data_IF_520692829317
#
_entry.id   IF_520692829317
#
_cell.length_a   1.000
_cell.length_b   1.000
_cell.length_c   1.000
_cell.angle_alpha   90.00
_cell.angle_beta   90.00
_cell.angle_gamma   90.00
#
_symmetry.space_group_name_H-M   'P 1'
#
loop_
_entity.id
_entity.type
_entity.pdbx_description
1 polymer ?
#
# COMPACT_ATOMS: atom_id res chain seq x y z
N UNK A 1 -3.11 -18.39 -55.16
CA UNK A 1 -4.18 -18.25 -54.28
C UNK A 1 -5.67 -17.47 -54.60
N UNK A 2 -5.46 -15.97 -55.02
CA UNK A 2 -6.91 -15.18 -54.93
C UNK A 2 -7.07 -15.36 -56.45
N UNK A 3 -6.10 -16.39 -57.13
CA UNK A 3 -6.87 -16.56 -58.88
C UNK A 3 -7.57 -17.77 -58.66
N UNK A 4 -7.28 -18.74 -58.08
CA UNK A 4 -7.32 -19.83 -58.30
C UNK A 4 -8.77 -20.43 -57.35
N UNK A 5 -9.27 -19.22 -56.46
CA UNK A 5 -10.85 -19.13 -55.30
C UNK A 5 -11.48 -18.28 -56.76
N UNK A 6 -11.10 -17.07 -57.43
CA UNK A 6 -11.95 -16.60 -58.28
C UNK A 6 -12.64 -17.58 -59.26
N UNK A 7 -11.90 -18.70 -60.14
CA UNK A 7 -12.27 -19.71 -60.74
C UNK A 7 -13.54 -21.20 -60.25
N UNK A 8 -13.05 -21.24 -59.02
CA UNK A 8 -13.47 -22.09 -58.17
C UNK A 8 -14.89 -21.31 -57.83
N UNK A 9 -15.24 -19.58 -57.29
CA UNK A 9 -16.60 -19.32 -57.36
C UNK A 9 -17.28 -19.20 -58.36
N UNK A 10 -16.67 -18.68 -59.70
CA UNK A 10 -17.48 -18.46 -61.22
C UNK A 10 -18.45 -20.17 -61.25
N UNK A 11 -17.56 -21.30 -62.01
CA UNK A 11 -18.13 -22.33 -61.18
C UNK A 11 -19.01 -22.39 -60.35
N UNK A 12 -19.13 -22.74 -58.71
CA UNK A 12 -20.54 -22.62 -58.31
C UNK A 12 -21.36 -21.78 -58.04
N UNK A 13 -21.01 -20.44 -58.99
CA UNK A 13 -22.42 -19.59 -58.89
C UNK A 13 -23.49 -20.21 -60.25
N UNK A 14 -22.42 -20.72 -61.25
CA UNK A 14 -23.57 -21.23 -62.19
C UNK A 14 -24.49 -22.41 -61.87
N UNK A 15 -24.10 -23.00 -61.07
CA UNK A 15 -24.85 -24.52 -60.42
C UNK A 15 -25.93 -24.21 -59.68
N UNK A 16 -25.79 -22.76 -58.58
CA UNK A 16 -26.75 -23.71 -57.17
C UNK A 16 -27.41 -22.05 -57.19
N UNK A 17 -27.66 -21.15 -58.07
CA UNK A 17 -28.76 -19.57 -58.06
C UNK A 17 -28.49 -19.02 -57.13
N UNK A 18 -29.44 -18.19 -56.44
CA UNK A 18 -29.11 -17.26 -55.64
C UNK A 18 -28.83 -17.44 -54.25
N UNK A 19 -28.23 -18.85 -53.44
CA UNK A 19 -28.01 -19.27 -52.45
C UNK A 19 -26.94 -18.67 -52.44
N UNK A 20 -25.88 -18.97 -53.82
CA UNK A 20 -24.41 -18.58 -53.99
C UNK A 20 -23.94 -17.45 -53.28
N UNK A 21 -25.31 -16.30 -53.73
CA UNK A 21 -24.95 -15.01 -53.28
C UNK A 21 -24.95 -14.64 -51.97
N UNK A 22 -25.71 -15.33 -51.02
CA UNK A 22 -25.77 -15.10 -49.62
C UNK A 22 -24.28 -15.76 -49.24
N UNK A 23 -23.65 -16.68 -49.58
CA UNK A 23 -22.57 -17.33 -48.64
C UNK A 23 -21.51 -16.47 -48.93
N UNK A 24 -21.15 -15.93 -50.53
CA UNK A 24 -19.95 -15.16 -50.95
C UNK A 24 -19.91 -13.73 -49.97
N UNK A 25 -21.42 -13.18 -49.54
CA UNK A 25 -21.63 -11.98 -48.70
C UNK A 25 -21.28 -12.75 -47.32
N UNK A 26 -21.19 -13.71 -47.01
CA UNK A 26 -20.94 -14.43 -45.82
C UNK A 26 -19.21 -14.59 -45.79
N UNK A 27 -18.72 -15.14 -46.46
CA UNK A 27 -17.63 -15.27 -46.64
C UNK A 27 -16.62 -14.06 -46.81
N UNK A 28 -17.48 -12.75 -47.67
CA UNK A 28 -16.53 -11.41 -48.25
C UNK A 28 -16.56 -10.92 -46.52
N UNK A 29 -17.51 -11.31 -45.96
CA UNK A 29 -17.89 -10.25 -44.14
C UNK A 29 -16.58 -10.92 -43.54
N UNK A 30 -16.15 -12.18 -43.55
CA UNK A 30 -15.01 -12.92 -43.01
C UNK A 30 -13.88 -13.00 -43.25
N UNK A 31 -13.70 -12.45 -45.03
CA UNK A 31 -12.61 -12.04 -45.35
C UNK A 31 -12.16 -11.07 -45.46
N UNK A 32 -13.25 -9.87 -45.29
CA UNK A 32 -13.07 -8.22 -45.54
C UNK A 32 -12.66 -7.90 -44.06
N UNK A 33 -12.24 -8.40 -43.18
CA UNK A 33 -11.44 -8.28 -42.12
C UNK A 33 -9.78 -8.33 -42.44
N UNK A 34 -9.54 -7.75 -43.24
CA UNK A 34 -8.05 -8.16 -43.77
C UNK A 34 -7.22 -8.24 -42.90
N UNK A 35 -5.86 -9.37 -43.21
CA UNK A 35 -4.95 -9.46 -42.02
C UNK A 35 -4.03 -8.25 -41.38
N UNK A 36 -4.64 -6.60 -42.58
CA UNK A 36 -3.68 -5.59 -41.85
C UNK A 36 -4.83 -4.93 -40.75
N UNK A 37 -6.15 -5.22 -40.74
CA UNK A 37 -6.79 -4.18 -39.83
C UNK A 37 -6.82 -5.30 -38.54
N UNK A 38 -6.82 -6.11 -38.75
CA UNK A 38 -6.64 -7.44 -37.16
C UNK A 38 -5.07 -6.97 -36.65
N UNK A 39 -4.03 -6.65 -37.47
CA UNK A 39 -2.94 -6.30 -36.80
C UNK A 39 -2.86 -4.91 -36.23
N UNK A 40 -3.59 -3.52 -37.19
CA UNK A 40 -3.81 -2.21 -36.26
C UNK A 40 -4.53 -2.62 -34.95
N UNK A 41 -5.90 -3.41 -35.25
CA UNK A 41 -6.78 -3.89 -33.95
C UNK A 41 -5.64 -4.02 -32.55
N UNK A 42 -4.39 -5.01 -33.30
CA UNK A 42 -4.12 -6.12 -31.80
C UNK A 42 -3.48 -5.08 -31.49
N UNK A 43 -2.47 -3.48 -32.48
CA UNK A 43 -1.37 -2.51 -31.70
C UNK A 43 -2.15 -1.75 -30.98
N UNK A 44 -3.46 -1.34 -31.67
CA UNK A 44 -4.69 -0.13 -30.82
C UNK A 44 -4.62 -1.26 -29.13
N UNK A 45 -5.03 -2.57 -29.25
CA UNK A 45 -5.07 -2.99 -27.83
C UNK A 45 -3.77 -3.18 -26.81
N UNK A 46 -2.80 -3.62 -27.38
CA UNK A 46 -1.34 -3.17 -26.82
C UNK A 46 -1.04 -1.70 -26.35
N UNK A 47 -1.38 -0.97 -27.09
CA UNK A 47 -0.98 0.41 -26.54
C UNK A 47 -1.95 1.05 -25.59
N UNK A 48 -3.16 0.51 -25.76
CA UNK A 48 -4.31 1.09 -24.74
C UNK A 48 -4.10 0.61 -23.24
N UNK A 49 -3.62 -0.79 -23.91
CA UNK A 49 -3.12 -1.69 -22.58
C UNK A 49 -1.95 -1.42 -21.84
N UNK A 50 -0.88 -0.73 -22.32
CA UNK A 50 0.23 -0.04 -22.00
C UNK A 50 -0.23 1.08 -20.83
N UNK A 51 -1.03 1.84 -21.57
CA UNK A 51 -1.17 3.56 -20.64
C UNK A 51 -1.89 3.27 -20.24
N UNK A 52 -2.87 2.49 -20.09
CA UNK A 52 -3.70 1.80 -18.57
C UNK A 52 -3.02 1.22 -17.64
N UNK A 53 -1.69 0.57 -17.80
CA UNK A 53 -0.68 -0.29 -16.75
C UNK A 53 0.29 0.89 -16.81
N UNK A 54 0.55 1.42 -17.02
CA UNK A 54 2.02 2.23 -16.85
C UNK A 54 2.47 2.66 -15.61
N UNK A 55 1.13 3.96 -15.53
CA UNK A 55 1.28 4.57 -14.33
C UNK A 55 0.98 3.54 -13.23
N UNK A 56 0.12 2.59 -12.84
CA UNK A 56 0.81 1.15 -11.70
C UNK A 56 1.80 0.96 -11.69
N UNK A 57 2.39 0.17 -12.67
CA UNK A 57 3.93 -0.23 -13.10
C UNK A 57 4.99 1.07 -12.60
N UNK A 58 5.06 2.41 -12.73
CA UNK A 58 5.81 3.15 -12.12
C UNK A 58 5.65 3.29 -10.82
N UNK A 59 4.46 3.78 -10.46
CA UNK A 59 4.01 3.86 -8.86
C UNK A 59 4.96 2.70 -7.86
N UNK A 60 5.07 1.28 -8.49
CA UNK A 60 5.55 0.38 -7.76
C UNK A 60 6.73 1.22 -7.46
N UNK A 61 7.54 1.51 -8.27
CA UNK A 61 8.61 2.41 -8.37
C UNK A 61 8.79 3.81 -7.59
N UNK A 62 7.60 3.85 -6.92
CA UNK A 62 7.71 5.46 -6.42
C UNK A 62 7.65 6.65 -7.42
N UNK A 63 7.43 6.27 -9.06
CA UNK A 63 6.90 7.51 -9.88
C UNK A 63 5.39 7.62 -9.75
N UNK A 64 5.13 8.48 -9.17
CA UNK A 64 3.75 9.14 -9.70
C UNK A 64 3.37 9.83 -10.46
N UNK A 65 1.30 9.64 -10.96
CA UNK A 65 0.99 10.05 -12.24
C UNK A 65 1.47 11.57 -12.47
N UNK A 66 1.95 12.22 -11.52
CA UNK A 66 2.33 13.65 -12.14
C UNK A 66 3.71 13.41 -13.06
N UNK A 67 4.47 12.94 -12.39
CA UNK A 67 5.64 12.74 -13.01
C UNK A 67 5.68 11.74 -14.16
N UNK A 68 4.48 11.32 -15.06
CA UNK A 68 3.75 10.80 -16.00
C UNK A 68 2.71 11.61 -17.26
N UNK A 69 3.48 11.86 -18.24
CA UNK A 69 2.92 12.56 -19.30
C UNK A 69 2.90 12.40 -20.71
N UNK A 70 1.56 12.57 -21.05
CA UNK A 70 1.50 11.99 -22.77
C UNK A 70 1.78 13.29 -23.16
N UNK A 71 2.84 13.16 -24.45
CA UNK A 71 3.16 14.57 -24.72
C UNK A 71 2.85 13.67 -26.65
N UNK A 72 2.77 15.25 -27.90
CA UNK A 72 2.81 14.76 -29.13
C UNK A 72 3.87 13.83 -29.27
N UNK A 73 3.89 12.85 -30.35
CA UNK A 73 4.35 12.37 -31.17
C UNK A 73 5.34 13.10 -31.90
N UNK A 74 6.63 12.28 -31.76
CA UNK A 74 7.86 12.85 -33.15
C UNK A 74 7.94 12.49 -34.54
N UNK A 75 6.88 11.24 -34.50
CA UNK A 75 7.06 10.65 -35.95
C UNK A 75 5.11 10.10 -35.40
N UNK A 76 4.74 10.44 -37.03
CA UNK A 76 3.38 10.07 -37.49
C UNK A 76 3.24 7.96 -36.59
N UNK A 77 2.05 8.18 -35.72
CA UNK A 77 1.84 6.71 -35.42
C UNK A 77 2.39 6.13 -33.99
N UNK A 78 3.10 7.22 -33.32
CA UNK A 78 3.55 6.61 -32.24
C UNK A 78 3.81 7.36 -31.12
N UNK A 79 2.69 7.17 -30.47
CA UNK A 79 2.28 7.82 -29.32
C UNK A 79 3.56 8.06 -27.82
N UNK A 80 3.80 9.13 -27.20
CA UNK A 80 5.20 9.51 -26.90
C UNK A 80 4.66 9.80 -25.25
N UNK A 81 5.36 9.16 -24.15
CA UNK A 81 4.94 9.00 -22.96
C UNK A 81 6.42 10.04 -22.31
N UNK A 82 5.96 10.64 -21.64
CA UNK A 82 8.10 11.13 -20.51
C UNK A 82 7.58 10.53 -19.35
N UNK A 83 8.42 10.40 -18.51
CA UNK A 83 8.90 10.19 -17.25
C UNK A 83 9.52 10.22 -17.00
N UNK A 84 9.36 11.19 -15.74
CA UNK A 84 10.67 12.35 -15.01
C UNK A 84 10.96 10.72 -13.39
N UNK A 85 12.10 10.16 -14.04
CA UNK A 85 12.62 9.47 -12.82
C UNK A 85 13.44 10.53 -11.93
N UNK A 86 12.65 9.90 -10.40
CA UNK A 86 13.50 10.89 -9.89
C UNK A 86 15.17 10.28 -9.24
N UNK A 87 15.49 10.93 -8.67
CA UNK A 87 17.01 11.23 -8.55
C UNK A 87 17.73 9.79 -7.90
N UNK A 88 17.39 9.30 -6.73
CA UNK A 88 17.37 7.98 -6.50
C UNK A 88 17.15 6.54 -6.94
N UNK A 89 16.27 6.71 -8.17
CA UNK A 89 15.78 5.48 -8.55
C UNK A 89 16.51 5.42 -10.23
N UNK A 90 17.26 4.14 -10.15
CA UNK A 90 18.27 4.30 -11.63
C UNK A 90 17.18 3.87 -12.57
N UNK A 91 17.90 4.48 -14.08
CA UNK A 91 16.89 4.35 -14.94
C UNK A 91 16.54 3.21 -15.64
N UNK A 92 17.57 2.28 -14.96
CA UNK A 92 17.95 0.70 -15.80
C UNK A 92 16.97 -0.39 -15.15
N UNK A 93 16.35 0.43 -13.72
CA UNK A 93 15.65 -0.39 -12.82
C UNK A 93 13.61 0.04 -13.67
N UNK A 94 13.57 1.19 -13.80
CA UNK A 94 12.64 1.76 -14.60
C UNK A 94 12.18 0.94 -16.04
N UNK A 95 13.55 0.99 -16.93
CA UNK A 95 13.53 0.36 -18.12
C UNK A 95 13.11 -1.79 -17.82
N UNK A 96 13.82 -2.25 -16.98
CA UNK A 96 13.63 -3.23 -16.70
C UNK A 96 12.30 -3.38 -16.21
N UNK A 97 11.26 -2.82 -15.64
CA UNK A 97 9.87 -2.90 -15.03
C UNK A 97 9.03 -2.71 -16.38
N UNK A 98 9.61 -1.48 -17.39
CA UNK A 98 8.36 -1.17 -18.66
C UNK A 98 8.89 -2.40 -19.30
N UNK A 99 10.33 -3.29 -19.68
CA UNK A 99 10.56 -4.21 -20.37
C UNK A 99 9.30 -5.52 -20.03
N UNK A 100 9.23 -5.73 -18.47
CA UNK A 100 8.69 -6.85 -18.61
C UNK A 100 7.18 -6.50 -18.44
N UNK A 101 6.73 -5.12 -18.21
CA UNK A 101 5.30 -4.55 -18.83
C UNK A 101 4.76 -5.02 -20.12
N UNK A 102 5.70 -4.57 -21.08
CA UNK A 102 5.23 -4.82 -22.15
C UNK A 102 5.54 -6.21 -22.92
N UNK A 103 6.33 -7.04 -22.33
CA UNK A 103 6.18 -8.60 -22.37
C UNK A 103 5.12 -9.03 -21.46
N UNK A 104 4.84 -8.92 -20.70
CA UNK A 104 3.51 -9.35 -20.01
C UNK A 104 2.34 -8.97 -21.10
N UNK A 105 2.01 -7.89 -21.23
CA UNK A 105 1.40 -7.37 -22.32
C UNK A 105 1.13 -7.95 -23.86
N UNK A 106 1.95 -9.21 -24.44
CA UNK A 106 2.10 -9.45 -25.51
C UNK A 106 3.12 -8.71 -26.44
N UNK A 107 3.39 -7.50 -26.12
CA UNK A 107 4.50 -7.43 -26.93
C UNK A 107 5.85 -6.92 -26.51
N UNK A 108 6.82 -5.89 -26.85
CA UNK A 108 8.28 -6.39 -26.81
C UNK A 108 8.75 -4.81 -26.79
N UNK A 109 9.97 -4.19 -26.32
CA UNK A 109 10.95 -3.49 -26.20
C UNK A 109 11.92 -3.17 -26.95
N UNK A 110 11.19 -2.75 -28.73
CA UNK A 110 11.79 -3.20 -29.89
C UNK A 110 13.32 -2.45 -29.76
N UNK A 111 13.03 -1.47 -29.54
CA UNK A 111 14.62 -0.69 -29.14
C UNK A 111 14.27 0.34 -27.76
N UNK A 112 15.89 0.11 -27.11
CA UNK A 112 16.47 1.11 -25.80
C UNK A 112 17.49 1.39 -26.14
N UNK A 113 17.33 3.08 -26.00
CA UNK A 113 18.96 3.78 -26.44
C UNK A 113 19.00 4.82 -25.07
N UNK A 114 20.00 4.65 -24.47
CA UNK A 114 20.44 5.11 -23.41
C UNK A 114 21.34 6.09 -23.77
N UNK A 115 21.22 7.57 -23.14
CA UNK A 115 22.00 8.74 -23.27
C UNK A 115 22.79 9.10 -22.48
N UNK A 116 23.63 8.52 -21.81
CA UNK A 116 24.31 8.56 -20.92
C UNK A 116 24.50 10.07 -19.99
N UNK A 117 25.00 10.79 -21.05
CA UNK A 117 25.35 12.30 -20.77
C UNK A 117 24.00 13.52 -20.97
N UNK A 118 22.76 12.50 -20.88
CA UNK A 118 21.55 13.29 -20.67
C UNK A 118 20.68 12.94 -19.99
N UNK A 119 21.00 11.60 -18.66
CA UNK A 119 20.49 10.91 -17.84
C UNK A 119 18.88 10.56 -18.07
N UNK A 120 18.88 10.00 -19.56
CA UNK A 120 18.14 9.17 -20.09
C UNK A 120 18.00 8.49 -21.19
N UNK A 121 16.98 7.57 -20.84
CA UNK A 121 16.68 6.37 -21.61
C UNK A 121 15.37 6.66 -22.39
N UNK A 122 15.21 6.13 -23.74
CA UNK A 122 14.34 6.05 -24.29
C UNK A 122 14.02 4.92 -24.83
N UNK A 123 12.63 4.04 -24.65
CA UNK A 123 12.29 2.86 -25.47
C UNK A 123 10.95 3.10 -25.97
N UNK A 124 11.59 2.12 -27.19
CA UNK A 124 10.13 2.03 -28.55
C UNK A 124 9.82 0.75 -28.17
N UNK A 125 8.52 1.16 -27.70
CA UNK A 125 7.84 -0.30 -27.02
C UNK A 125 6.63 -0.26 -28.31
N UNK A 126 6.07 -1.61 -28.52
CA UNK A 126 5.43 -2.15 -29.52
C UNK A 126 5.21 -3.66 -29.62
N UNK A 127 4.84 -4.19 -30.87
CA UNK A 127 3.92 -5.27 -30.73
C UNK A 127 4.30 -5.79 -31.93
N UNK A 128 4.90 -7.18 -32.60
CA UNK A 128 5.12 -7.83 -33.83
C UNK A 128 6.27 -6.65 -34.81
N UNK A 129 7.04 -6.33 -33.83
CA UNK A 129 8.38 -5.27 -34.26
C UNK A 129 7.23 -3.73 -34.66
N UNK A 130 6.32 -3.24 -34.58
CA UNK A 130 5.65 -1.86 -35.07
C UNK A 130 5.79 -1.42 -33.37
N UNK A 131 6.17 -0.23 -33.47
CA UNK A 131 6.40 0.85 -32.24
C UNK A 131 5.30 1.49 -32.51
N UNK A 132 4.34 1.12 -31.43
CA UNK A 132 3.60 2.16 -30.58
C UNK A 132 3.67 3.38 -29.75
N UNK A 133 4.76 3.05 -28.69
CA UNK A 133 5.29 4.46 -27.65
C UNK A 133 6.31 4.19 -28.09
N UNK A 134 6.67 5.75 -27.97
CA UNK A 134 8.55 5.77 -27.47
C UNK A 134 8.07 6.46 -25.84
N UNK A 135 8.66 5.89 -24.95
CA UNK A 135 8.71 6.34 -23.50
C UNK A 135 9.84 6.39 -23.55
N UNK A 136 10.23 8.12 -22.99
CA UNK A 136 10.91 8.85 -22.18
C UNK A 136 11.14 8.78 -20.98
N UNK A 137 12.31 8.09 -20.54
CA UNK A 137 12.77 8.18 -19.12
C UNK A 137 13.60 9.07 -19.12
N UNK A 138 12.93 10.71 -18.25
CA UNK A 138 15.20 11.42 -17.91
C UNK A 138 14.81 11.73 -16.19
N UNK A 139 15.91 11.70 -16.17
CA UNK A 139 16.13 11.54 -14.67
C UNK A 139 15.89 13.38 -14.62
N UNK A 140 15.13 13.06 -13.00
CA UNK A 140 14.67 14.41 -12.60
C UNK A 140 15.93 14.84 -11.51
N UNK A 141 16.95 15.57 -11.06
CA UNK A 141 18.10 15.63 -10.07
C UNK A 141 17.10 16.10 -9.13
N UNK A 142 16.20 17.12 -9.15
CA UNK A 142 15.56 18.17 -8.26
C UNK A 142 14.59 16.74 -7.68
N UNK A 143 14.08 15.75 -7.84
CA UNK A 143 12.69 14.95 -7.21
C UNK A 143 13.40 13.75 -6.35
N UNK A 144 13.68 13.54 -5.22
CA UNK A 144 13.68 12.13 -4.49
C UNK A 144 12.60 11.79 -4.32
N UNK A 145 12.61 10.25 -4.50
CA UNK A 145 11.15 9.62 -3.88
C UNK A 145 11.05 10.13 -2.31
N UNK A 146 10.11 10.49 -2.36
CA UNK A 146 9.26 10.76 -1.00
C UNK A 146 8.19 10.29 -1.14
N UNK A 147 7.80 8.91 -1.34
CA UNK A 147 6.35 8.51 -1.39
C UNK A 147 5.27 9.02 -0.40
N UNK A 148 5.96 9.35 0.89
CA UNK A 148 5.15 9.41 2.53
C UNK A 148 6.23 8.68 3.34
N UNK A 149 5.43 9.38 4.41
CA UNK A 149 6.14 8.57 5.85
C UNK A 149 4.84 7.27 6.29
N UNK A 150 5.67 6.27 6.39
CA UNK A 150 4.69 5.13 7.00
C UNK A 150 4.63 5.00 8.74
N UNK A 151 3.80 4.72 9.66
CA UNK A 151 4.45 4.04 10.90
C UNK A 151 3.39 2.48 10.83
N UNK A 152 4.22 1.76 11.46
CA UNK A 152 3.35 0.87 11.61
C UNK A 152 3.53 0.44 12.95
N UNK A 153 2.09 0.18 13.51
CA UNK A 153 2.10 -0.36 15.13
C UNK A 153 1.44 -1.53 14.79
N UNK A 154 2.06 -2.58 15.59
CA UNK A 154 1.64 -3.92 16.42
C UNK A 154 1.10 -4.14 17.10
N UNK A 155 0.01 -4.71 17.37
CA UNK A 155 -1.07 -4.85 18.81
C UNK A 155 -1.23 -6.18 19.08
N UNK A 156 -1.13 -5.96 20.46
CA UNK A 156 -1.68 -7.62 20.87
C UNK A 156 -0.34 -7.72 21.96
N UNK A 157 0.86 -7.94 21.84
CA UNK A 157 1.61 -8.82 22.58
C UNK A 157 1.34 -8.69 24.05
N UNK A 158 2.13 -9.73 24.33
CA UNK A 158 2.29 -9.96 26.01
C UNK A 158 2.33 -11.49 25.86
N UNK A 159 1.26 -12.14 25.27
CA UNK A 159 0.97 -13.84 25.32
C UNK A 159 1.43 -14.46 25.29
N UNK A 160 2.60 -14.33 24.15
CA UNK A 160 3.34 -15.44 23.37
C UNK A 160 4.43 -14.57 22.96
N UNK A 161 5.73 -15.58 23.71
CA UNK A 161 7.25 -15.02 23.27
C UNK A 161 7.72 -15.23 21.96
N UNK A 162 7.48 -16.70 21.35
CA UNK A 162 7.86 -17.12 20.08
C UNK A 162 7.29 -16.20 18.66
N UNK A 163 6.01 -15.30 18.81
CA UNK A 163 5.65 -14.73 18.42
C UNK A 163 6.11 -13.17 18.68
N UNK A 164 6.49 -12.61 19.40
CA UNK A 164 7.08 -11.29 19.79
C UNK A 164 8.68 -11.75 19.19
N UNK A 165 9.44 -13.00 19.44
CA UNK A 165 10.88 -13.02 19.29
C UNK A 165 10.95 -12.73 17.31
N UNK A 166 9.95 -13.57 16.69
CA UNK A 166 9.78 -13.11 15.29
C UNK A 166 9.46 -11.66 14.63
N UNK A 167 8.94 -11.11 15.50
CA UNK A 167 8.54 -9.96 15.45
C UNK A 167 9.68 -8.86 15.59
N UNK A 168 10.26 -8.90 16.12
CA UNK A 168 11.43 -8.60 16.86
C UNK A 168 12.77 -8.38 15.39
N UNK A 169 12.22 -9.95 14.79
CA UNK A 169 13.30 -9.78 13.58
C UNK A 169 12.99 -8.74 12.39
N UNK A 170 11.87 -8.31 12.32
CA UNK A 170 11.78 -7.28 11.47
C UNK A 170 12.57 -5.43 11.35
N UNK A 171 12.05 -4.76 10.47
CA UNK A 171 12.54 -3.87 10.47
C UNK A 171 12.32 -3.06 12.06
N UNK A 172 13.35 -2.13 12.83
CA UNK A 172 13.03 -2.33 14.03
C UNK A 172 12.07 -0.38 14.22
N UNK A 173 11.84 -0.29 12.77
CA UNK A 173 10.91 1.12 12.69
C UNK A 173 9.53 0.54 13.05
N UNK A 174 9.04 -0.84 13.20
CA UNK A 174 8.05 -0.73 13.65
C UNK A 174 7.55 -1.28 15.01
N UNK A 175 6.75 -0.68 15.60
CA UNK A 175 6.40 -0.54 17.44
C UNK A 175 5.85 -1.18 17.24
N UNK A 176 5.65 -2.01 18.38
CA UNK A 176 5.41 -2.81 19.35
C UNK A 176 4.79 -2.51 20.57
N UNK A 177 3.46 -2.37 20.32
CA UNK A 177 2.36 -2.35 21.89
C UNK A 177 1.72 -3.41 22.46
N UNK A 178 1.87 -3.69 23.53
CA UNK A 178 1.89 -4.45 24.81
C UNK A 178 0.76 -4.63 25.34
N UNK A 179 0.10 -5.47 25.73
CA UNK A 179 -0.82 -5.23 26.49
C UNK A 179 -0.29 -5.57 28.06
N UNK A 180 -0.90 -5.22 29.19
CA UNK A 180 -0.15 -4.95 30.48
C UNK A 180 -0.75 -6.26 31.02
N UNK A 181 -0.06 -7.15 31.59
CA UNK A 181 -0.58 -8.11 33.03
C UNK A 181 -0.42 -9.44 32.49
N UNK A 182 -0.50 -9.43 31.13
CA UNK A 182 -0.14 -11.36 30.38
C UNK A 182 1.29 -11.65 30.54
N UNK A 183 0.88 -13.42 30.91
CA UNK A 183 2.19 -13.81 30.91
C UNK A 183 3.26 -13.63 30.62
N UNK A 184 3.86 -12.86 29.81
CA UNK A 184 5.02 -12.37 29.21
C UNK A 184 4.91 -11.20 28.97
N UNK A 185 4.51 -10.21 29.26
CA UNK A 185 4.35 -8.60 28.99
C UNK A 185 5.26 -8.25 29.32
N UNK A 186 6.00 -7.97 30.37
CA UNK A 186 7.19 -7.39 30.70
C UNK A 186 8.55 -8.21 29.77
N UNK A 187 8.26 -9.21 30.07
CA UNK A 187 9.81 -10.17 28.91
C UNK A 187 9.69 -9.34 27.41
N UNK A 188 8.34 -9.51 27.11
CA UNK A 188 8.20 -8.99 25.48
C UNK A 188 8.77 -7.55 25.25
N UNK A 189 8.37 -6.72 26.06
CA UNK A 189 8.21 -5.02 26.45
C UNK A 189 10.31 -5.17 26.29
N UNK A 190 10.78 -6.01 27.01
CA UNK A 190 12.34 -5.81 27.40
C UNK A 190 12.72 -6.43 26.03
N UNK A 191 12.33 -8.02 24.96
CA UNK A 191 12.91 -7.92 24.33
C UNK A 191 12.66 -6.88 23.00
N UNK A 192 11.89 -6.26 23.12
CA UNK A 192 11.43 -5.20 21.84
C UNK A 192 12.48 -4.35 22.29
N UNK A 193 12.45 -3.30 23.16
CA UNK A 193 13.49 -2.69 23.38
C UNK A 193 14.72 -3.10 23.23
N UNK A 194 15.28 -3.89 23.49
CA UNK A 194 16.78 -4.78 23.33
C UNK A 194 16.64 -4.74 22.05
N UNK A 195 15.71 -5.25 21.23
CA UNK A 195 15.71 -5.04 19.50
C UNK A 195 15.84 -4.12 18.59
N UNK A 196 15.34 -2.79 19.18
CA UNK A 196 15.01 -1.30 18.92
C UNK A 196 14.61 -0.71 18.79
N UNK A 197 13.17 -1.97 19.21
CA UNK A 197 12.08 -1.25 18.17
C UNK A 197 11.04 -0.25 19.57
N UNK A 198 10.33 0.51 19.08
CA UNK A 198 9.28 1.59 20.03
C UNK A 198 8.35 0.98 20.08
N UNK A 199 8.41 0.79 21.78
CA UNK A 199 7.37 -0.11 22.92
C UNK A 199 6.28 0.94 22.82
N UNK A 200 5.06 0.75 23.18
CA UNK A 200 3.94 1.41 23.28
C UNK A 200 3.30 0.13 24.44
N UNK A 201 2.66 1.12 25.59
CA UNK A 201 1.76 0.27 26.00
C UNK A 201 0.20 0.23 25.59
N UNK A 202 -0.29 -0.99 25.06
CA UNK A 202 -1.83 -1.15 24.79
C UNK A 202 -2.96 -1.38 25.85
N UNK A 203 -3.43 0.04 25.94
CA UNK A 203 -4.38 -0.05 27.19
C UNK A 203 -5.37 -0.32 27.43
N UNK A 204 -5.54 -1.80 27.69
CA UNK A 204 -7.07 -2.09 28.10
C UNK A 204 -8.34 -1.15 28.23
N UNK A 205 -9.58 -1.29 27.32
CA UNK A 205 -10.40 -0.26 27.36
C UNK A 205 -11.76 -1.05 27.19
N UNK A 206 -12.96 -0.20 27.70
CA UNK A 206 -14.30 -1.03 27.88
C UNK A 206 -14.80 -0.86 26.44
N UNK A 207 -15.00 -1.91 25.69
CA UNK A 207 -15.61 -2.02 24.81
C UNK A 207 -17.19 -1.42 24.80
N UNK A 208 -18.21 -1.25 23.60
CA UNK A 208 -19.34 -1.03 23.58
C UNK A 208 -20.02 -2.50 23.86
N UNK A 209 -19.90 -3.35 23.62
CA UNK A 209 -20.18 -5.25 24.33
C UNK A 209 -19.58 -5.71 24.52
N UNK A 210 -19.22 -5.73 26.09
CA UNK A 210 -18.91 -6.48 26.94
C UNK A 210 -19.06 -7.76 27.29
N UNK A 211 -20.11 -8.32 26.47
CA UNK A 211 -20.73 -10.05 26.47
C UNK A 211 -20.23 -10.40 25.60
N UNK A 212 -19.51 -10.11 24.19
CA UNK A 212 -18.81 -10.84 23.46
C UNK A 212 -17.22 -10.20 23.58
N UNK A 213 -17.05 -9.81 24.08
CA UNK A 213 -16.02 -9.04 24.16
C UNK A 213 -15.22 -8.26 25.47
N UNK A 214 -13.83 -8.99 25.83
CA UNK A 214 -13.26 -8.75 27.41
C UNK A 214 -11.74 -8.35 26.84
N UNK A 215 -11.56 -6.92 27.24
CA UNK A 215 -10.33 -6.11 27.82
C UNK A 215 -9.45 -6.64 28.03
N UNK A 216 -9.64 -7.71 29.35
CA UNK A 216 -8.51 -8.13 29.93
C UNK A 216 -8.68 -7.44 31.55
N UNK A 217 -7.51 -7.95 31.54
CA UNK A 217 -6.92 -7.73 33.41
C UNK A 217 -6.73 -6.06 32.92
N UNK A 218 -7.33 -5.43 34.02
CA UNK A 218 -6.88 -3.77 34.40
C UNK A 218 -7.65 -2.87 33.47
N UNK A 219 -8.22 -3.23 32.59
CA UNK A 219 -9.23 -2.66 31.60
C UNK A 219 -9.65 -1.29 32.44
N UNK A 220 -9.82 -0.38 31.82
CA UNK A 220 -10.86 1.38 32.18
C UNK A 220 -11.91 1.01 31.73
N UNK A 221 -12.59 1.42 32.68
CA UNK A 221 -14.00 1.12 32.27
C UNK A 221 -15.03 2.74 32.71
N UNK A 222 -15.96 2.82 32.36
CA UNK A 222 -16.67 4.19 32.36
C UNK A 222 -17.10 4.07 33.42
N UNK A 223 -17.41 2.96 34.36
CA UNK A 223 -18.22 2.66 35.67
C UNK A 223 -17.21 2.92 36.61
N UNK A 224 -15.84 3.21 36.32
CA UNK A 224 -14.30 3.73 37.36
C UNK A 224 -14.40 5.63 37.65
N UNK A 225 -14.48 5.49 39.03
CA UNK A 225 -13.90 7.07 39.04
C UNK A 225 -12.71 7.55 38.53
N UNK A 226 -12.49 8.84 38.21
CA UNK A 226 -11.59 8.97 37.96
C UNK A 226 -10.35 8.84 38.55
N UNK A 227 -10.36 8.90 40.29
CA UNK A 227 -8.69 8.20 41.04
C UNK A 227 -8.76 7.04 40.36
N UNK A 228 -10.07 6.37 40.35
CA UNK A 228 -9.37 4.37 40.04
C UNK A 228 -8.37 4.79 38.74
N UNK A 229 -9.43 5.41 37.87
CA UNK A 229 -8.76 5.05 36.07
C UNK A 229 -7.42 5.51 36.23
N UNK A 230 -7.18 6.72 36.79
CA UNK A 230 -5.29 6.94 36.95
C UNK A 230 -4.62 6.23 38.00
N UNK A 231 -5.41 5.44 38.75
CA UNK A 231 -4.31 4.42 39.63
C UNK A 231 -4.29 2.89 38.56
N UNK A 232 -5.11 2.93 37.63
CA UNK A 232 -5.18 1.78 37.03
C UNK A 232 -4.28 1.83 35.95
N UNK A 233 -4.28 3.05 34.97
CA UNK A 233 -3.58 3.59 34.15
C UNK A 233 -1.92 3.50 34.73
N UNK A 234 -1.81 4.06 36.03
CA UNK A 234 0.23 4.26 36.43
C UNK A 234 0.15 2.59 36.74
N UNK A 235 -0.57 1.73 37.16
CA UNK A 235 0.16 0.33 37.39
C UNK A 235 0.30 -0.14 36.05
N UNK A 236 -0.81 -0.14 34.66
CA UNK A 236 -0.05 -0.49 33.56
C UNK A 236 1.09 -0.02 33.25
N UNK A 237 0.94 1.54 33.20
CA UNK A 237 2.18 1.79 32.57
C UNK A 237 3.72 1.49 33.43
N UNK A 238 3.30 0.69 34.51
CA UNK A 238 4.54 0.14 35.48
C UNK A 238 4.37 -1.36 34.91
N UNK A 239 3.52 -1.81 34.52
CA UNK A 239 3.76 -3.33 34.09
C UNK A 239 4.72 -3.79 32.37
N UNK A 240 4.38 -2.60 31.53
CA UNK A 240 5.15 -2.80 30.49
C UNK A 240 6.37 -1.39 30.32
N UNK A 241 7.78 -1.71 30.95
CA UNK A 241 8.41 -1.16 30.91
C UNK A 241 9.11 -0.57 29.65
N UNK A 242 9.70 0.19 29.46
CA UNK A 242 9.89 0.81 28.28
C UNK A 242 9.39 2.12 27.34
N UNK A 243 7.90 1.56 27.28
CA UNK A 243 6.69 2.19 26.95
C UNK A 243 7.05 3.62 26.30
N UNK A 244 6.97 4.23 25.28
CA UNK A 244 7.39 5.64 24.96
C UNK A 244 5.96 6.35 25.12
N UNK A 245 5.06 5.99 24.47
CA UNK A 245 3.30 5.92 24.29
C UNK A 245 2.54 4.79 24.73
N UNK A 246 0.84 5.69 24.71
CA UNK A 246 0.26 4.88 24.95
C UNK A 246 -1.27 4.18 23.30
N UNK A 247 -1.11 3.48 23.03
CA UNK A 247 -2.64 3.16 22.42
C UNK A 247 -3.78 2.49 23.02
N UNK A 248 -4.93 2.75 23.12
CA UNK A 248 -6.30 1.84 23.33
C UNK A 248 -6.42 0.66 22.47
N UNK A 249 -6.52 -0.76 23.72
CA UNK A 249 -7.04 -1.97 22.91
C UNK A 249 -8.33 -1.52 23.77
N UNK A 250 -9.06 -1.99 22.04
CA UNK A 250 -10.60 -1.85 22.37
C UNK A 250 -10.90 -0.70 22.78
N UNK A 251 -12.11 -0.27 23.44
CA UNK A 251 -12.26 1.15 24.32
C UNK A 251 -13.14 1.59 22.87
N UNK A 252 -14.17 1.35 22.14
CA UNK A 252 -15.20 1.83 21.47
C UNK A 252 -16.06 2.72 22.64
N UNK A 253 -16.18 2.06 24.02
CA UNK A 253 -17.19 2.85 24.75
C UNK A 253 -16.22 4.15 25.73
N UNK A 254 -15.45 3.33 26.34
CA UNK A 254 -14.32 4.23 26.85
C UNK A 254 -13.92 5.56 26.49
N UNK A 255 -13.38 5.41 24.90
CA UNK A 255 -13.01 6.31 24.37
C UNK A 255 -13.68 7.75 23.82
N UNK A 256 -15.20 7.26 23.64
CA UNK A 256 -16.11 8.21 23.90
C UNK A 256 -16.47 9.18 24.91
N UNK A 257 -15.85 8.63 26.16
CA UNK A 257 -16.41 9.30 27.33
C UNK A 257 -15.12 10.71 27.64
N UNK A 258 -15.42 11.62 28.04
CA UNK A 258 -14.60 12.87 27.72
C UNK A 258 -13.95 12.99 29.42
N UNK A 259 -14.69 11.82 30.23
CA UNK A 259 -14.11 12.14 31.78
C UNK A 259 -13.01 11.21 31.97
N UNK A 260 -13.43 9.80 31.15
CA UNK A 260 -12.31 8.47 31.28
C UNK A 260 -11.23 9.02 30.38
N UNK A 261 -11.10 9.31 29.32
CA UNK A 261 -10.24 10.04 28.51
C UNK A 261 -9.66 11.25 29.04
N UNK A 262 -10.09 12.37 29.73
CA UNK A 262 -9.04 13.48 30.60
C UNK A 262 -8.40 12.27 31.98
N UNK A 263 -9.19 12.11 32.33
CA UNK A 263 -8.54 11.29 33.34
C UNK A 263 -6.87 9.78 33.30
N UNK A 264 -6.86 9.51 31.68
CA UNK A 264 -5.89 8.16 31.32
C UNK A 264 -5.04 9.40 30.86
N UNK A 265 -5.56 10.54 30.22
CA UNK A 265 -4.56 11.42 29.27
C UNK A 265 -3.99 12.25 30.59
N UNK A 266 -4.27 12.31 31.47
CA UNK A 266 -3.53 13.24 32.92
C UNK A 266 -2.26 12.12 33.15
N UNK A 267 -2.33 10.96 33.12
CA UNK A 267 -1.60 10.11 33.87
C UNK A 267 0.01 10.12 32.50
N UNK A 268 -0.63 9.94 30.96
CA UNK A 268 0.07 9.71 30.16
C UNK A 268 1.00 11.17 29.90
N UNK A 269 0.48 12.52 30.10
CA UNK A 269 1.23 13.44 29.82
C UNK A 269 2.02 13.92 31.44
N UNK A 270 1.89 13.23 32.53
CA UNK A 270 2.54 13.58 33.60
C UNK A 270 3.87 12.65 33.49
N UNK A 271 3.93 11.35 32.33
CA UNK A 271 5.36 10.64 32.13
C UNK A 271 5.67 11.35 30.73
N UNK A 272 5.22 12.81 30.32
CA UNK A 272 5.54 13.45 28.97
C UNK A 272 5.56 11.82 28.02
N UNK A 273 4.70 10.77 28.13
CA UNK A 273 4.10 10.01 26.80
C UNK A 273 3.20 10.52 25.84
N UNK A 274 3.23 10.34 24.94
CA UNK A 274 2.50 10.42 23.26
C UNK A 274 1.26 9.32 23.40
N UNK A 275 0.28 9.73 22.60
CA UNK A 275 -0.68 9.03 22.74
C UNK A 275 -1.37 8.75 21.15
N UNK A 276 -1.53 7.43 20.58
CA UNK A 276 -2.25 7.03 19.78
C UNK A 276 -3.29 6.82 19.97
N UNK A 277 -4.26 7.11 19.07
CA UNK A 277 -5.80 6.78 18.91
C UNK A 277 -6.09 5.96 18.17
N UNK A 278 -6.42 4.49 18.58
CA UNK A 278 -6.30 3.74 17.79
C UNK A 278 -8.09 3.91 17.01
N UNK A 279 -8.78 4.60 17.30
CA UNK A 279 -10.29 5.07 16.74
C UNK A 279 -10.79 3.88 16.39
N UNK A 280 -11.31 3.07 17.66
CA UNK A 280 -12.30 1.73 17.82
C UNK A 280 -13.60 2.33 17.83
N UNK A 281 -13.92 3.67 17.91
CA UNK A 281 -15.10 4.29 17.36
C UNK A 281 -15.05 5.47 16.46
N UNK A 282 -15.90 5.72 15.93
CA UNK A 282 -15.90 7.25 14.70
C UNK A 282 -16.12 8.10 15.82
N UNK A 283 -16.64 7.95 17.34
CA UNK A 283 -17.41 8.83 18.16
C UNK A 283 -16.15 8.70 19.21
N UNK A 284 -15.04 8.33 18.93
CA UNK A 284 -13.79 8.42 20.13
C UNK A 284 -13.69 10.17 20.21
N UNK A 285 -13.45 10.48 21.31
CA UNK A 285 -12.48 11.96 21.67
C UNK A 285 -11.52 11.73 22.27
N UNK A 286 -10.14 10.40 21.81
CA UNK A 286 -9.25 10.82 22.43
C UNK A 286 -8.34 11.39 22.15
N UNK A 287 -8.04 11.46 20.13
CA UNK A 287 -7.32 12.46 19.95
C UNK A 287 -7.66 13.75 20.10
N UNK A 288 -8.47 14.40 20.03
CA UNK A 288 -9.33 15.91 20.33
C UNK A 288 -8.96 16.43 21.65
N UNK A 289 -9.35 15.33 23.18
CA UNK A 289 -8.97 15.68 23.94
C UNK A 289 -7.24 15.24 24.54
N UNK A 290 -6.70 14.71 23.68
CA UNK A 290 -4.90 14.59 24.08
C UNK A 290 -4.44 15.63 23.73
N UNK A 291 -5.05 16.47 21.94
CA UNK A 291 -4.61 17.57 21.35
C UNK A 291 -4.75 18.63 21.97
N UNK A 292 -5.92 18.83 23.07
CA UNK A 292 -6.26 20.34 23.80
C UNK A 292 -5.70 20.20 24.84
N UNK A 293 -5.18 18.83 25.51
CA UNK A 293 -4.46 19.02 26.61
C UNK A 293 -3.16 19.26 26.05
N UNK A 294 -2.01 19.83 25.23
CA UNK A 294 -1.25 19.97 24.94
C UNK A 294 -0.31 18.47 24.94
N UNK A 295 -1.03 17.20 24.91
CA UNK A 295 -0.38 16.14 25.26
C UNK A 295 -0.28 15.50 23.36
N UNK A 296 1.36 15.20 23.05
CA UNK A 296 1.44 14.67 21.15
C UNK A 296 0.88 13.68 21.33
N UNK A 297 0.22 13.59 19.92
CA UNK A 297 -0.86 12.63 19.63
C UNK A 297 -1.01 12.13 18.13
N UNK A 298 -1.12 11.15 17.50
CA UNK A 298 -1.84 10.90 16.36
C UNK A 298 -3.45 10.30 16.31
N UNK A 299 -3.68 9.85 15.36
CA UNK A 299 -4.52 9.05 15.14
C UNK A 299 -4.64 7.58 14.44
N UNK A 300 -4.58 6.15 14.23
CA UNK A 300 -4.66 5.38 13.34
C UNK A 300 -5.48 5.86 11.98
N UNK A 301 -4.59 6.03 10.82
CA UNK A 301 -5.49 5.63 9.58
C UNK A 301 -6.34 4.79 9.19
N UNK A 302 -5.33 3.44 9.28
CA UNK A 302 -6.29 2.26 9.06
C UNK A 302 -5.96 0.79 9.77
N UNK A 303 -6.40 -0.17 9.97
CA UNK A 303 -6.67 -1.34 10.44
C UNK A 303 -5.87 -2.20 9.31
N UNK A 304 -4.96 -2.83 8.78
CA UNK A 304 -4.06 -3.33 8.18
C UNK A 304 -4.28 -5.01 8.12
N UNK A 305 -5.12 -5.49 9.35
CA UNK A 305 -5.70 -6.82 9.28
C UNK A 305 -6.99 -7.49 10.04
N UNK A 306 -7.94 -6.57 9.70
CA UNK A 306 -9.31 -6.90 9.95
C UNK A 306 -9.91 -7.83 9.30
N UNK A 307 -8.58 -8.42 7.71
CA UNK A 307 -9.07 -9.98 7.97
C UNK A 307 -7.82 -10.49 8.14
N UNK A 308 -7.77 -11.79 9.09
CA UNK A 308 -6.51 -12.58 9.43
C UNK A 308 -6.30 -13.75 7.93
N UNK A 309 -5.93 -13.07 7.24
CA UNK A 309 -5.75 -13.54 5.58
C UNK A 309 -4.35 -12.56 5.17
N UNK A 310 -2.90 -13.31 4.70
CA UNK A 310 -1.87 -12.61 4.08
C UNK A 310 -1.84 -11.76 2.96
N UNK A 311 -2.98 -12.40 1.51
CA UNK A 311 -2.93 -11.29 0.36
C UNK A 311 -4.23 -10.18 1.39
N UNK A 312 -5.26 -10.64 2.19
CA UNK A 312 -6.00 -9.32 2.30
C UNK A 312 -5.37 -8.25 3.06
N UNK A 313 -3.93 -8.54 3.87
CA UNK A 313 -3.36 -7.75 4.90
C UNK A 313 -2.29 -6.84 3.90
N UNK A 314 -1.44 -7.72 2.56
CA UNK A 314 -0.68 -6.85 2.19
C UNK A 314 -1.70 -5.88 1.05
N UNK A 315 -2.99 -6.36 0.71
CA UNK A 315 -3.89 -5.16 0.14
C UNK A 315 -3.95 -3.76 1.05
N UNK A 316 -4.30 -4.01 2.31
CA UNK A 316 -4.51 -3.23 3.32
C UNK A 316 -2.73 -2.34 3.39
N UNK A 317 -1.75 -2.70 3.24
CA UNK A 317 -0.73 -2.50 3.17
C UNK A 317 0.07 -1.48 1.83
N UNK A 318 -0.68 -1.91 0.79
CA UNK A 318 -0.46 -1.18 -0.76
C UNK A 318 -1.77 -0.19 -0.53
N UNK A 319 -2.92 -0.02 0.27
CA UNK A 319 -3.89 1.28 0.65
C UNK A 319 -3.22 2.39 1.81
N UNK A 320 -2.56 1.60 2.89
CA UNK A 320 -1.92 2.93 3.78
C UNK A 320 -0.96 3.86 3.04
N UNK A 321 0.07 2.79 1.39
CA UNK A 321 1.11 3.57 1.12
C UNK A 321 0.27 4.41 0.33
N UNK A 322 -0.68 4.18 -0.47
CA UNK A 322 -1.50 5.56 -1.30
C UNK A 322 -1.88 6.54 -0.15
N UNK A 323 -2.46 6.58 1.47
CA UNK A 323 -2.92 7.11 2.04
C UNK A 323 -0.92 7.90 2.27
N UNK A 324 -0.11 7.08 2.47
CA UNK A 324 1.07 8.36 2.99
C UNK A 324 1.53 8.68 1.79
N UNK A 325 1.06 8.32 0.42
CA UNK A 325 1.58 8.97 -0.66
C UNK A 325 0.72 10.80 -1.04
N UNK A 326 -0.47 10.72 -0.27
CA UNK A 326 -1.35 11.10 -0.73
C UNK A 326 -1.77 11.89 0.03
N UNK A 327 -1.39 12.31 1.67
CA UNK A 327 -1.20 12.66 2.57
C UNK A 327 0.44 12.82 3.59
N UNK A 328 1.36 12.63 2.70
CA UNK A 328 2.64 12.73 2.58
C UNK A 328 2.79 11.75 4.71
N UNK A 329 1.50 11.40 5.27
CA UNK A 329 2.06 10.28 6.20
C UNK A 329 0.73 9.66 6.50
N UNK A 330 0.70 8.05 6.96
CA UNK A 330 -0.17 7.77 7.26
C UNK A 330 0.26 6.32 8.49
N UNK A 331 -0.59 6.30 9.17
CA UNK A 331 -0.20 5.20 10.32
C UNK A 331 -1.58 3.99 10.08
N UNK A 332 -0.62 2.71 10.14
CA UNK A 332 -1.01 1.32 10.15
C UNK A 332 -1.38 1.07 11.31
N UNK A 333 -2.02 0.18 11.78
CA UNK A 333 -2.54 -0.85 13.13
C UNK A 333 -2.59 -2.11 13.03
N UNK A 334 -1.76 -3.23 12.82
CA UNK A 334 -2.13 -4.30 12.76
C UNK A 334 -2.13 -4.96 14.39
N UNK A 335 -1.63 -6.44 14.51
CA UNK A 335 -1.93 -7.20 15.11
C UNK A 335 -0.65 -8.43 15.64
N UNK A 336 -0.71 -8.78 16.95
CA UNK A 336 0.80 -9.81 16.69
C UNK A 336 -0.07 -11.08 16.10
N UNK A 337 0.22 -11.28 14.79
CA UNK A 337 -0.77 -12.65 14.46
C UNK A 337 0.26 -13.61 13.30
N UNK A 338 0.22 -14.29 13.38
CA UNK A 338 1.17 -15.39 11.90
C UNK A 338 1.09 -14.09 10.75
N UNK A 339 -0.34 -14.10 10.00
CA UNK A 339 -0.43 -14.14 8.91
C UNK A 339 -0.01 -12.56 8.67
N UNK A 340 -0.28 -11.43 10.37
CA UNK A 340 0.15 -10.37 9.62
C UNK A 340 1.89 -10.38 9.89
N UNK A 341 2.76 -10.64 10.42
CA UNK A 341 4.34 -11.14 10.57
C UNK A 341 4.52 -11.16 9.09
N UNK A 342 3.90 -12.80 8.52
CA UNK A 342 4.34 -13.08 6.54
C UNK A 342 4.14 -11.99 5.99
N UNK A 343 3.02 -10.86 6.33
CA UNK A 343 3.07 -10.00 5.25
C UNK A 343 4.08 -8.66 5.33
N UNK A 344 4.07 -8.86 6.67
CA UNK A 344 5.10 -7.58 7.23
C UNK A 344 6.75 -7.91 6.49
N UNK A 345 6.78 -8.85 6.38
CA UNK A 345 8.15 -9.72 6.25
C UNK A 345 8.27 -9.30 4.50
N UNK A 346 7.28 -9.80 4.16
CA UNK A 346 7.62 -9.19 2.39
C UNK A 346 7.17 -7.89 2.31
N UNK A 347 6.66 -7.01 2.89
CA UNK A 347 5.72 -5.91 2.22
C UNK A 347 6.90 -4.73 2.87
N UNK A 348 7.62 -5.14 4.08
CA UNK A 348 8.22 -3.78 4.67
C UNK A 348 9.30 -3.79 3.51
N UNK A 349 9.96 -4.34 2.95
CA UNK A 349 11.08 -4.14 2.09
C UNK A 349 11.03 -3.80 0.53
N UNK A 350 9.49 -4.26 -0.16
CA UNK A 350 8.69 -3.43 -0.93
C UNK A 350 8.47 -1.96 -1.15
N UNK A 351 8.02 -1.59 0.36
CA UNK A 351 6.97 -0.18 0.67
C UNK A 351 8.63 0.72 0.60
N UNK A 352 9.56 0.07 0.92
CA UNK A 352 11.53 1.25 1.26
C UNK A 352 11.59 1.00 -0.08
N UNK A 353 11.97 -0.22 -1.25
CA UNK A 353 12.13 -0.09 -2.48
C UNK A 353 10.61 0.93 -3.27
N UNK A 354 9.54 1.32 -2.60
CA UNK A 354 9.17 2.66 -3.53
C UNK A 354 9.11 3.64 -2.85
N UNK A 355 10.13 3.57 -2.10
CA UNK A 355 10.23 4.99 -1.38
C UNK A 355 10.03 5.42 -0.20
N UNK A 356 8.81 4.93 0.51
CA UNK A 356 8.36 5.03 1.51
C UNK A 356 9.50 5.04 2.54
N UNK A 357 9.06 6.03 3.51
CA UNK A 357 10.39 6.42 4.76
C UNK A 357 9.08 5.46 5.49
N UNK A 358 9.79 4.28 6.65
CA UNK A 358 9.32 3.89 7.34
C UNK A 358 10.03 4.28 8.65
N UNK A 359 9.23 4.76 9.87
CA UNK A 359 9.26 5.18 10.90
C UNK A 359 8.76 4.89 12.30
N UNK A 360 9.16 4.97 13.43
CA UNK A 360 7.97 4.27 14.64
C UNK A 360 7.08 5.65 15.15
N UNK A 361 6.22 5.58 15.73
CA UNK A 361 4.96 5.82 15.72
C UNK A 361 5.25 7.69 16.58
N UNK A 362 6.14 7.68 17.11
CA UNK A 362 6.53 8.98 18.64
C UNK A 362 7.06 9.72 16.86
N UNK A 363 7.44 9.35 15.61
CA UNK A 363 7.65 10.50 14.73
C UNK A 363 6.58 11.06 13.79
N UNK A 364 5.27 10.55 14.16
CA UNK A 364 4.04 10.87 13.52
C UNK A 364 3.11 11.52 14.34
N UNK A 365 3.18 12.10 15.50
CA UNK A 365 2.63 12.55 16.95
C UNK A 365 2.99 14.00 16.35
N UNK A 366 1.81 15.12 16.87
CA UNK A 366 2.38 16.27 16.71
C UNK A 366 1.85 16.93 17.91
#
# INVERSE_FOLDING_TARGET
>A
MVAVIGVLVLAFSLQFGGKGRLFYHKLKSIIQVGPGQKADEALQAFSDSLKAQIGSTLAELGIWEELISERKPLKAGAGRILVQVPDDLPLVVCNLELSRLAKGLGGEVIKAVEYPGKDKVVLQVGKQGRVTEEIVLVKNRQQRRRAGTIALIVDDFGADMEIARRFCELDPRVTLSVLPYLKHSQQVAELAFKSGHEVLLHLPMEPEDESKNNPGKGAILVRQSSSQIRTLTRRALASVPHAKGVNNHMGSRATESLRVMKAVLREIKKRGLFFIDSMTSSQSVGYSTAKSMGIRCAQRDLFIDNQDDPKAIETRLLELSRLAAEQQKAIGIGHARENTLKALEQMLPKLQKRGFKLVSASKMVE
#
